data_IF_219696656137
#
_entry.id   IF_219696656137
#
_cell.length_a   1.000
_cell.length_b   1.000
_cell.length_c   1.000
_cell.angle_alpha   90.00
_cell.angle_beta   90.00
_cell.angle_gamma   90.00
#
_symmetry.space_group_name_H-M   'P 1'
#
loop_
_entity.id
_entity.type
_entity.pdbx_description
1 polymer ?
#
# COMPACT_ATOMS: atom_id res chain seq x y z
N UNK A 1 -16.06 66.91 46.10
CA UNK A 1 -15.29 65.85 45.04
C UNK A 1 -13.98 65.39 45.51
N UNK A 2 -14.43 63.84 45.83
CA UNK A 2 -13.39 63.36 46.25
C UNK A 2 -13.46 61.87 45.37
N UNK A 3 -12.48 61.82 45.09
CA UNK A 3 -12.83 60.35 43.96
C UNK A 3 -12.37 59.34 44.20
N UNK A 4 -13.05 58.06 44.40
CA UNK A 4 -13.26 56.44 44.83
C UNK A 4 -12.17 56.14 43.48
N UNK A 5 -11.14 55.94 43.87
CA UNK A 5 -10.54 54.55 42.66
C UNK A 5 -10.60 53.49 43.16
N UNK A 6 -11.26 52.83 42.02
CA UNK A 6 -11.49 51.36 42.04
C UNK A 6 -10.61 51.00 41.78
N UNK A 7 -10.15 49.59 42.51
CA UNK A 7 -8.90 48.77 41.91
C UNK A 7 -9.71 47.53 41.40
N UNK A 8 -9.45 47.41 40.17
CA UNK A 8 -10.32 46.53 39.33
C UNK A 8 -9.15 45.26 39.27
N UNK A 9 -9.04 44.24 40.32
CA UNK A 9 -8.44 42.87 40.30
C UNK A 9 -8.81 42.40 38.87
N UNK A 10 -7.63 42.18 37.84
CA UNK A 10 -7.72 41.77 36.50
C UNK A 10 -7.72 40.19 36.82
N UNK A 11 -8.86 39.04 37.19
CA UNK A 11 -7.78 37.54 37.38
C UNK A 11 -7.91 37.20 35.51
N UNK A 12 -6.93 36.94 35.85
CA UNK A 12 -6.26 35.73 34.65
C UNK A 12 -6.64 34.75 34.75
N UNK A 13 -7.85 34.29 33.55
CA UNK A 13 -8.10 32.75 33.70
C UNK A 13 -7.52 32.32 32.37
N UNK A 14 -6.24 31.47 33.33
CA UNK A 14 -5.21 30.82 32.94
C UNK A 14 -5.84 29.85 32.40
N UNK A 15 -6.49 29.67 31.07
CA UNK A 15 -6.66 28.21 30.46
C UNK A 15 -5.95 27.25 29.89
N UNK A 16 -5.50 26.49 31.15
CA UNK A 16 -4.71 24.99 30.67
C UNK A 16 -5.00 24.02 30.19
N UNK A 17 -4.34 24.51 28.44
CA UNK A 17 -4.84 23.73 27.55
C UNK A 17 -3.96 22.55 27.86
N UNK A 18 -4.45 21.50 28.30
CA UNK A 18 -4.20 20.36 28.52
C UNK A 18 -3.34 19.76 27.28
N UNK A 19 -2.42 19.81 26.58
CA UNK A 19 -1.86 18.93 25.89
C UNK A 19 -2.30 17.39 25.50
N UNK A 20 -3.18 16.86 25.92
CA UNK A 20 -3.59 15.50 25.56
C UNK A 20 -2.45 14.74 24.33
N UNK A 21 -1.25 13.96 25.09
CA UNK A 21 -0.41 13.13 24.28
C UNK A 21 -1.13 12.60 23.37
N UNK A 22 -1.33 13.03 21.69
CA UNK A 22 -1.37 11.84 20.81
C UNK A 22 -1.28 10.12 21.01
N UNK A 23 -1.98 9.51 21.47
CA UNK A 23 -2.30 7.80 21.30
C UNK A 23 -1.81 7.03 19.97
N UNK A 24 -0.57 6.34 19.95
CA UNK A 24 0.26 5.76 19.08
C UNK A 24 -0.79 4.65 18.69
N UNK A 25 -0.58 4.21 17.70
CA UNK A 25 -0.80 2.41 17.27
C UNK A 25 0.04 2.08 16.17
N UNK A 26 0.20 0.35 16.07
CA UNK A 26 0.82 -0.29 15.63
C UNK A 26 -0.24 -1.13 15.21
N UNK A 27 -0.17 -1.42 13.44
CA UNK A 27 -0.92 -2.40 13.01
C UNK A 27 0.29 -3.05 12.04
N UNK A 28 -0.24 -4.66 12.01
CA UNK A 28 0.46 -5.83 11.88
C UNK A 28 -0.54 -6.31 10.81
N UNK A 29 -0.16 -6.66 9.47
CA UNK A 29 -1.41 -7.18 8.99
C UNK A 29 -0.34 -8.34 7.97
N UNK A 30 -1.51 -9.72 7.44
CA UNK A 30 -0.84 -10.84 6.54
C UNK A 30 -2.71 -10.50 5.81
N UNK A 31 -1.78 -10.51 4.19
CA UNK A 31 -3.23 -10.71 3.05
C UNK A 31 -2.91 -12.00 2.36
N UNK A 32 -3.53 -13.16 2.37
CA UNK A 32 -3.07 -14.07 1.45
C UNK A 32 -4.51 -14.85 0.89
N UNK A 33 -3.90 -15.37 -0.47
CA UNK A 33 -4.64 -16.50 -0.98
C UNK A 33 -5.72 -17.17 -0.44
N UNK A 34 -6.98 -17.54 -0.65
CA UNK A 34 -7.65 -18.61 -0.25
C UNK A 34 -7.41 -19.70 -1.23
N UNK A 35 -7.97 -21.06 -1.05
CA UNK A 35 -8.05 -22.22 -1.87
C UNK A 35 -9.52 -21.79 -2.04
N UNK A 36 -9.96 -22.23 -3.33
CA UNK A 36 -11.70 -22.35 -3.21
C UNK A 36 -12.12 -24.08 -2.70
N UNK A 37 -12.78 -23.07 -1.80
CA UNK A 37 -13.45 -24.70 -1.80
C UNK A 37 -14.97 -25.18 -2.58
N UNK A 38 -14.78 -26.18 -3.03
CA UNK A 38 -15.40 -27.50 -3.93
C UNK A 38 -17.20 -27.07 -4.44
N UNK A 39 -17.63 -26.35 -3.01
CA UNK A 39 -18.55 -26.12 -2.88
C UNK A 39 -19.17 -24.92 -3.09
N UNK A 40 -18.38 -23.55 -3.46
CA UNK A 40 -18.76 -21.92 -3.59
C UNK A 40 -19.05 -21.88 -5.68
N UNK A 41 -20.46 -21.42 -4.82
CA UNK A 41 -21.15 -20.93 -5.97
C UNK A 41 -21.27 -19.59 -6.35
N UNK A 42 -20.40 -18.79 -6.20
CA UNK A 42 -20.35 -17.40 -6.09
C UNK A 42 -19.87 -16.85 -7.35
N UNK A 43 -21.18 -15.89 -7.86
CA UNK A 43 -20.61 -15.34 -8.80
C UNK A 43 -19.95 -14.31 -8.79
N UNK A 44 -18.43 -14.31 -9.38
CA UNK A 44 -17.52 -13.12 -9.11
C UNK A 44 -17.59 -12.32 -10.20
N UNK A 45 -18.40 -12.37 -11.31
CA UNK A 45 -18.09 -12.27 -13.04
C UNK A 45 -18.59 -10.28 -12.56
N UNK A 46 -18.90 -9.86 -11.45
CA UNK A 46 -19.31 -8.05 -11.38
C UNK A 46 -18.09 -7.65 -11.53
N UNK A 47 -17.74 -7.08 -12.11
CA UNK A 47 -16.05 -5.64 -12.17
C UNK A 47 -16.86 -4.83 -11.40
N UNK A 48 -16.08 -4.46 -10.17
CA UNK A 48 -16.46 -3.77 -8.90
C UNK A 48 -15.95 -2.39 -9.33
N UNK A 49 -16.90 -1.86 -8.77
CA UNK A 49 -16.51 -0.06 -9.01
C UNK A 49 -14.78 0.20 -8.55
N UNK A 50 -14.25 1.34 -9.50
CA UNK A 50 -13.13 2.30 -8.93
C UNK A 50 -13.09 2.37 -7.63
N UNK A 51 -12.00 1.99 -6.57
CA UNK A 51 -12.00 2.42 -5.61
C UNK A 51 -11.70 3.54 -5.25
N UNK A 52 -12.71 4.92 -4.00
CA UNK A 52 -12.93 5.63 -4.21
C UNK A 52 -11.92 6.57 -3.67
N UNK A 53 -11.09 7.45 -4.75
CA UNK A 53 -9.67 7.67 -4.38
C UNK A 53 -9.78 9.07 -3.59
N UNK A 54 -9.61 9.04 -1.80
CA UNK A 54 -9.28 10.48 -1.60
C UNK A 54 -8.31 9.85 -0.14
N UNK A 55 -7.18 10.95 -0.12
CA UNK A 55 -6.36 11.12 0.98
C UNK A 55 -5.46 9.37 1.11
N UNK A 56 -4.91 9.04 -0.14
CA UNK A 56 -4.52 7.92 -0.51
C UNK A 56 -2.83 8.15 0.11
N UNK A 57 -2.52 7.29 0.94
CA UNK A 57 -0.92 7.12 1.36
C UNK A 57 -0.25 5.80 1.03
N UNK A 58 0.57 5.88 -0.11
CA UNK A 58 1.05 4.48 -0.74
C UNK A 58 2.61 4.47 0.18
N UNK A 59 2.11 3.99 1.35
CA UNK A 59 3.29 3.49 2.21
C UNK A 59 4.19 2.54 1.68
N UNK A 60 3.42 1.19 1.51
CA UNK A 60 4.28 0.09 0.48
C UNK A 60 4.90 0.39 -0.71
N UNK A 61 4.33 1.16 -1.50
CA UNK A 61 5.23 1.54 -2.67
C UNK A 61 6.88 2.11 -2.15
N UNK A 62 6.95 3.09 -1.32
CA UNK A 62 7.78 3.65 -0.75
C UNK A 62 9.12 2.42 -0.30
N UNK A 63 8.31 1.58 0.58
CA UNK A 63 9.09 0.38 1.13
C UNK A 63 9.73 -0.59 0.05
N UNK A 64 9.06 -0.63 -1.28
CA UNK A 64 9.29 -1.83 -1.87
C UNK A 64 10.08 -0.87 -2.89
N UNK A 65 10.18 0.04 -3.14
CA UNK A 65 11.31 1.01 -4.26
C UNK A 65 12.15 1.00 -3.25
N UNK A 66 12.54 0.72 -1.78
CA UNK A 66 13.70 0.73 -1.38
C UNK A 66 14.08 -0.63 -1.29
N UNK A 67 13.31 -1.59 -1.52
CA UNK A 67 13.83 -3.06 -1.37
C UNK A 67 14.39 -3.44 -2.99
N UNK A 68 13.50 -2.63 -3.70
CA UNK A 68 15.00 -2.99 -5.46
C UNK A 68 15.78 -2.02 -5.24
N UNK A 69 16.07 -0.60 -4.90
CA UNK A 69 17.03 -0.42 -4.28
C UNK A 69 17.97 -0.99 -3.89
N UNK A 70 17.80 -1.63 -3.03
CA UNK A 70 18.59 -2.50 -2.32
C UNK A 70 18.93 -3.54 -2.88
N UNK A 71 18.00 -4.83 -3.85
CA UNK A 71 18.57 -5.35 -4.69
C UNK A 71 19.24 -5.02 -5.53
N UNK A 72 19.12 -3.93 -5.94
CA UNK A 72 19.67 -3.35 -7.33
C UNK A 72 21.60 -3.58 -6.80
N UNK A 73 21.74 -2.51 -5.46
CA UNK A 73 23.19 -2.48 -4.76
C UNK A 73 23.51 -4.27 -4.39
N UNK A 74 23.18 -5.07 -4.51
CA UNK A 74 23.35 -6.18 -4.03
C UNK A 74 23.80 -7.01 -5.51
N UNK A 75 23.44 -6.62 -6.43
CA UNK A 75 24.04 -6.75 -7.54
C UNK A 75 22.97 -7.32 -8.52
N UNK A 76 21.72 -7.42 -8.07
CA UNK A 76 20.57 -8.34 -8.97
C UNK A 76 20.86 -7.67 -10.05
N UNK A 77 20.84 -8.38 -11.16
CA UNK A 77 20.57 -7.94 -12.60
C UNK A 77 19.74 -7.72 -13.19
N UNK A 78 17.91 -8.15 -12.79
CA UNK A 78 16.87 -7.77 -12.75
C UNK A 78 16.83 -5.75 -12.65
N UNK A 79 17.52 -5.43 -11.59
CA UNK A 79 17.07 -4.08 -11.34
C UNK A 79 18.73 -3.51 -11.51
N UNK A 80 19.42 -3.80 -12.33
CA UNK A 80 20.57 -2.99 -12.55
C UNK A 80 20.10 -2.43 -13.99
N UNK A 81 20.41 -1.28 -14.02
CA UNK A 81 20.39 -0.11 -15.44
C UNK A 81 21.72 -0.39 -16.03
N UNK A 82 21.37 -0.97 -17.77
CA UNK A 82 22.00 -1.69 -18.08
C UNK A 82 22.98 -0.11 -19.15
N UNK A 83 23.61 0.46 -18.40
CA UNK A 83 24.38 1.56 -18.87
C UNK A 83 25.03 1.42 -20.27
N UNK A 84 24.38 1.43 -21.31
CA UNK A 84 25.09 0.58 -22.83
C UNK A 84 26.37 2.29 -23.14
N UNK A 85 25.73 3.71 -22.91
CA UNK A 85 26.76 4.38 -22.98
C UNK A 85 28.00 4.31 -22.59
N UNK A 86 27.86 3.61 -21.15
CA UNK A 86 29.15 4.00 -20.42
C UNK A 86 29.61 2.71 -20.42
N UNK A 87 29.32 1.74 -20.56
CA UNK A 87 29.67 0.31 -21.23
C UNK A 87 30.56 0.63 -22.72
N UNK A 88 30.66 1.21 -23.15
CA UNK A 88 31.38 1.60 -24.47
C UNK A 88 32.61 2.46 -24.13
N UNK A 89 32.20 3.37 -22.75
CA UNK A 89 33.74 4.32 -22.66
C UNK A 89 34.29 3.90 -21.40
N UNK A 90 33.99 3.03 -20.85
CA UNK A 90 34.30 2.48 -19.73
C UNK A 90 35.05 1.16 -19.45
N UNK A 91 35.15 0.48 -20.45
CA UNK A 91 35.34 -1.04 -20.66
C UNK A 91 35.04 -1.98 -19.38
N UNK A 92 34.30 -1.55 -18.90
CA UNK A 92 33.37 -2.15 -17.49
C UNK A 92 32.05 -2.50 -17.32
N UNK A 93 31.12 -3.01 -17.39
CA UNK A 93 29.85 -3.81 -17.11
C UNK A 93 29.47 -2.78 -15.62
N UNK A 94 29.36 -1.52 -15.58
CA UNK A 94 28.98 -1.01 -13.98
C UNK A 94 27.14 -0.74 -14.14
N UNK A 95 26.83 -1.60 -13.14
CA UNK A 95 25.73 -1.44 -13.36
C UNK A 95 25.05 0.41 -12.40
N UNK A 96 24.51 1.33 -12.88
CA UNK A 96 24.09 1.93 -11.64
C UNK A 96 23.05 1.63 -11.23
N UNK A 97 22.71 1.97 -9.82
CA UNK A 97 21.63 1.77 -9.21
C UNK A 97 21.17 3.19 -8.68
N UNK A 98 20.32 3.90 -9.35
CA UNK A 98 20.01 5.04 -9.37
C UNK A 98 18.42 5.01 -8.16
N UNK A 99 18.48 5.60 -7.27
CA UNK A 99 17.64 5.84 -6.23
C UNK A 99 16.19 6.81 -6.69
N UNK A 100 16.13 7.47 -7.64
CA UNK A 100 15.39 8.12 -8.55
C UNK A 100 14.25 7.04 -9.17
N UNK A 101 14.79 6.03 -9.57
CA UNK A 101 14.63 4.98 -10.17
C UNK A 101 13.22 4.20 -9.65
N UNK A 102 12.23 4.25 -10.55
CA UNK A 102 10.63 2.83 -9.50
C UNK A 102 11.20 1.51 -10.15
N UNK A 103 11.66 1.25 -8.65
CA UNK A 103 12.18 0.03 -8.76
C UNK A 103 11.04 -1.58 -9.13
N UNK A 104 9.72 -0.78 -8.36
CA UNK A 104 8.48 -1.18 -7.88
C UNK A 104 7.65 -2.19 -9.34
N UNK A 105 7.93 -0.79 -10.38
CA UNK A 105 7.55 -1.92 -12.05
C UNK A 105 8.17 -2.66 -12.20
N UNK A 106 9.94 -3.00 -12.05
CA UNK A 106 10.47 -3.77 -12.24
C UNK A 106 10.56 -4.93 -11.92
N UNK A 107 9.31 -5.25 -10.71
CA UNK A 107 9.03 -6.60 -9.54
C UNK A 107 7.92 -7.16 -10.72
N UNK A 108 8.22 -8.74 -11.18
CA UNK A 108 7.10 -9.50 -11.68
C UNK A 108 6.54 -9.98 -10.69
N UNK A 109 6.83 -9.91 -9.55
CA UNK A 109 6.24 -10.59 -8.24
C UNK A 109 7.17 -9.69 -7.21
N UNK A 110 5.91 -9.34 -6.55
CA UNK A 110 6.85 -8.13 -4.88
C UNK A 110 6.96 -9.40 -3.89
N UNK A 111 7.87 -9.15 -2.89
CA UNK A 111 8.61 -9.55 -2.19
C UNK A 111 7.29 -9.67 -0.80
N UNK A 112 7.42 -10.35 -0.22
CA UNK A 112 6.01 -10.75 1.01
C UNK A 112 6.09 -9.67 1.92
N UNK A 113 7.32 -8.83 2.40
CA UNK A 113 7.21 -7.49 3.24
C UNK A 113 8.01 -6.48 2.60
N UNK A 114 7.65 -5.76 2.54
CA UNK A 114 8.69 -4.56 2.13
C UNK A 114 9.65 -4.21 3.16
N UNK A 115 10.67 -3.81 2.64
CA UNK A 115 11.66 -2.77 3.24
C UNK A 115 11.50 -1.50 4.07
N UNK A 116 11.98 -1.63 5.66
CA UNK A 116 11.67 -0.15 6.04
C UNK A 116 12.85 -0.49 7.16
N UNK A 117 13.56 0.95 7.30
CA UNK A 117 14.65 1.21 8.48
C UNK A 117 13.70 1.05 9.71
N UNK A 118 14.20 0.86 10.94
CA UNK A 118 13.72 0.72 12.24
C UNK A 118 13.43 2.32 12.86
N UNK A 119 11.90 2.36 12.69
CA UNK A 119 11.53 3.87 13.13
C UNK A 119 11.02 3.70 14.51
N UNK A 120 11.31 4.99 15.05
CA UNK A 120 10.18 5.28 16.66
C UNK A 120 9.87 6.12 16.67
N UNK A 121 9.71 7.24 16.10
CA UNK A 121 9.05 8.91 16.21
C UNK A 121 7.90 8.54 16.49
N UNK A 122 7.41 9.45 16.40
CA UNK A 122 5.59 9.84 16.45
C UNK A 122 5.13 10.93 16.24
N UNK A 123 5.77 11.71 15.38
CA UNK A 123 5.22 12.74 14.23
C UNK A 123 4.38 12.23 12.73
N UNK A 124 5.00 11.44 12.46
CA UNK A 124 4.39 10.86 11.04
C UNK A 124 4.21 9.41 10.49
N UNK A 125 3.52 8.85 9.99
CA UNK A 125 2.95 7.64 10.12
C UNK A 125 3.77 6.64 8.56
N UNK A 126 4.68 5.55 9.46
CA UNK A 126 5.65 5.18 9.06
C UNK A 126 5.67 3.42 8.68
N UNK A 127 6.02 2.79 7.82
CA UNK A 127 6.53 1.49 7.88
C UNK A 127 7.16 0.49 8.96
N UNK A 128 6.56 -0.42 9.46
CA UNK A 128 7.94 -0.96 10.17
C UNK A 128 8.60 -2.04 9.92
N UNK A 129 9.97 -2.18 10.45
CA UNK A 129 11.04 -2.88 10.18
C UNK A 129 10.47 -4.30 10.36
N UNK A 130 10.61 -5.87 9.95
CA UNK A 130 10.35 -7.22 9.58
C UNK A 130 11.11 -7.31 10.78
N UNK A 131 12.03 -6.98 11.68
CA UNK A 131 12.09 -7.52 12.61
C UNK A 131 11.26 -6.92 13.60
N UNK A 132 10.39 -6.19 13.59
CA UNK A 132 9.23 -5.59 14.60
C UNK A 132 7.51 -6.46 14.47
N UNK A 133 7.61 -7.49 13.51
CA UNK A 133 6.57 -8.05 13.55
C UNK A 133 6.54 -9.41 14.27
N UNK A 134 5.41 -10.05 14.47
CA UNK A 134 4.88 -10.75 15.45
C UNK A 134 4.44 -11.95 15.15
N UNK A 135 4.50 -11.82 13.91
CA UNK A 135 3.01 -12.72 13.24
C UNK A 135 4.25 -13.38 12.44
N UNK A 136 5.30 -13.89 12.45
CA UNK A 136 6.30 -14.63 11.99
C UNK A 136 5.53 -16.39 11.90
N UNK A 137 5.35 -16.69 12.89
CA UNK A 137 4.35 -17.73 13.54
C UNK A 137 3.21 -18.07 12.76
N UNK A 138 2.38 -16.93 12.42
CA UNK A 138 1.37 -17.11 11.58
C UNK A 138 1.20 -17.14 9.80
N UNK A 139 2.21 -16.75 9.34
CA UNK A 139 2.91 -16.53 8.37
C UNK A 139 3.22 -18.38 8.25
N UNK A 140 4.12 -18.96 8.98
CA UNK A 140 4.51 -20.43 9.15
C UNK A 140 3.46 -21.50 8.91
N UNK A 141 2.32 -20.99 9.89
CA UNK A 141 1.18 -21.56 9.99
C UNK A 141 0.18 -21.71 8.39
N UNK A 142 -0.18 -20.56 8.12
CA UNK A 142 -0.59 -20.23 6.77
C UNK A 142 -0.16 -21.22 5.24
N UNK A 143 1.06 -21.30 5.55
CA UNK A 143 2.61 -22.61 4.61
C UNK A 143 2.07 -23.61 4.88
N UNK A 144 2.16 -23.82 6.57
CA UNK A 144 1.97 -25.24 6.35
C UNK A 144 0.34 -25.65 5.68
N UNK A 145 -1.06 -24.70 5.97
CA UNK A 145 -1.67 -25.12 5.39
C UNK A 145 -1.79 -24.93 3.68
N UNK A 146 -0.84 -24.76 3.47
CA UNK A 146 -1.34 -24.65 1.69
C UNK A 146 -1.52 -23.18 1.66
N UNK A 147 -1.99 -22.09 2.50
CA UNK A 147 -2.20 -21.06 1.75
C UNK A 147 -1.41 -20.52 1.53
N UNK A 148 -1.37 -19.30 0.82
CA UNK A 148 -0.20 -18.74 -0.28
C UNK A 148 -0.29 -17.08 0.45
N UNK A 149 0.19 -16.96 1.50
CA UNK A 149 1.05 -15.12 1.74
C UNK A 149 1.27 -14.34 0.32
N UNK A 150 0.65 -13.41 0.29
CA UNK A 150 0.55 -12.25 -0.79
C UNK A 150 1.06 -11.12 -0.28
N UNK A 151 1.10 -10.95 1.21
CA UNK A 151 1.75 -9.61 1.95
C UNK A 151 1.64 -9.95 2.99
N UNK A 152 2.56 -9.65 3.75
CA UNK A 152 3.27 -9.28 5.44
C UNK A 152 3.68 -8.06 5.88
N UNK A 153 2.77 -7.08 6.25
CA UNK A 153 3.02 -5.61 6.60
C UNK A 153 2.61 -5.07 7.97
N UNK A 154 3.51 -3.84 8.40
CA UNK A 154 2.83 -3.01 9.47
C UNK A 154 3.20 -2.17 9.14
N UNK A 155 2.35 -1.21 10.12
CA UNK A 155 3.20 0.70 10.00
C UNK A 155 2.35 1.08 11.56
N UNK A 156 2.85 2.13 11.90
CA UNK A 156 2.58 2.81 12.91
C UNK A 156 1.67 4.40 12.61
N UNK A 157 0.91 4.43 13.18
CA UNK A 157 -0.38 5.54 13.10
C UNK A 157 -0.54 6.08 14.37
N UNK A 158 -1.05 7.82 14.26
CA UNK A 158 -1.41 8.39 15.64
C UNK A 158 -3.11 8.09 15.41
N UNK A 159 -3.25 8.79 16.48
CA UNK A 159 -4.82 8.77 16.88
C UNK A 159 -5.66 9.86 16.00
N UNK A 160 -6.11 9.11 15.03
CA UNK A 160 -7.27 9.96 13.97
C UNK A 160 -8.38 9.86 13.64
N UNK A 161 -9.26 11.05 13.60
CA UNK A 161 -10.85 10.84 13.16
C UNK A 161 -10.75 10.22 11.88
N UNK A 162 -11.77 9.67 11.17
CA UNK A 162 -11.51 8.95 9.90
C UNK A 162 -11.78 10.22 8.94
N UNK A 163 -12.11 11.68 8.99
CA UNK A 163 -11.22 12.55 8.04
C UNK A 163 -10.22 12.98 7.94
N UNK A 164 -9.44 12.53 9.02
CA UNK A 164 -7.74 12.92 8.73
C UNK A 164 -7.06 11.50 8.75
N UNK A 165 -7.46 10.38 8.87
CA UNK A 165 -6.98 8.89 8.79
C UNK A 165 -6.55 8.97 7.46
N UNK A 166 -5.30 8.65 6.48
CA UNK A 166 -5.72 8.31 5.52
C UNK A 166 -6.19 6.75 5.13
N UNK A 167 -6.23 6.57 3.62
CA UNK A 167 -6.14 5.57 3.54
C UNK A 167 -5.27 4.86 2.57
N UNK A 168 -4.85 3.71 3.53
CA UNK A 168 -3.46 3.37 3.07
C UNK A 168 -3.71 2.73 1.72
N UNK A 169 -2.98 2.39 0.75
CA UNK A 169 -2.61 1.87 -0.15
C UNK A 169 -1.95 0.05 -0.04
N UNK A 170 -2.33 -0.86 -0.40
CA UNK A 170 -2.43 -1.98 -0.34
C UNK A 170 -1.63 -2.63 -1.45
N UNK A 171 -0.43 -3.29 -1.38
CA UNK A 171 -0.08 -4.06 -2.75
C UNK A 171 0.71 -5.27 -2.52
N UNK A 172 0.40 -6.14 -3.38
CA UNK A 172 1.20 -7.24 -2.92
C UNK A 172 0.76 -8.44 -4.38
N UNK A 173 1.64 -9.74 -3.93
CA UNK A 173 1.67 -10.44 -4.97
C UNK A 173 2.37 -10.87 -6.30
N UNK A 174 1.69 -11.14 -7.52
CA UNK A 174 1.98 -10.78 -8.72
C UNK A 174 2.08 -9.65 -9.93
N UNK A 175 2.39 -9.36 -10.32
CA UNK A 175 1.98 -8.59 -11.57
C UNK A 175 1.32 -8.91 -12.52
N UNK A 176 -0.03 -8.17 -12.92
CA UNK A 176 -0.58 -8.56 -13.91
C UNK A 176 -0.47 -7.48 -15.08
N UNK A 177 0.34 -7.31 -16.35
CA UNK A 177 -0.49 -6.81 -17.48
C UNK A 177 -1.29 -7.05 -17.91
N UNK A 178 -2.15 -5.42 -18.38
CA UNK A 178 -3.05 -5.23 -19.36
C UNK A 178 -2.41 -5.95 -21.02
N UNK A 179 -3.68 -6.14 -21.54
CA UNK A 179 -3.10 -6.72 -22.72
C UNK A 179 -2.82 -5.18 -24.12
N UNK A 180 -1.54 -4.98 -23.89
CA UNK A 180 -1.28 -3.51 -24.97
C UNK A 180 -2.17 -3.91 -26.01
N UNK A 181 -3.34 -2.94 -25.71
CA UNK A 181 -4.56 -2.38 -26.48
C UNK A 181 -3.79 -0.90 -27.47
N UNK A 182 -2.91 -1.33 -28.76
CA UNK A 182 -2.85 -0.21 -29.32
C UNK A 182 -4.01 0.53 -30.15
N UNK A 183 -4.29 1.25 -29.86
CA UNK A 183 -5.52 2.29 -30.68
C UNK A 183 -4.48 3.12 -31.86
N UNK A 184 -5.11 2.77 -32.87
CA UNK A 184 -4.39 3.59 -34.17
C UNK A 184 -5.44 4.70 -34.50
N UNK A 185 -5.25 5.65 -34.03
CA UNK A 185 -6.18 6.98 -34.13
C UNK A 185 -5.46 7.58 -35.77
N UNK A 186 -6.27 7.00 -36.68
CA UNK A 186 -6.28 7.46 -38.29
C UNK A 186 -6.62 9.37 -38.30
N UNK A 187 -5.87 9.82 -38.18
CA UNK A 187 -6.12 11.08 -38.70
C UNK A 187 -6.21 11.30 -40.55
N UNK A 188 -8.02 11.25 -40.45
CA UNK A 188 -8.27 11.74 -41.69
C UNK A 188 -7.85 12.70 -42.42
N UNK A 189 -6.68 13.09 -42.76
CA UNK A 189 -6.36 14.36 -43.64
C UNK A 189 -5.85 13.50 -45.07
N UNK A 190 -7.10 14.22 -45.90
CA UNK A 190 -6.59 13.48 -47.51
C UNK A 190 -5.76 14.51 -47.60
N UNK A 191 -4.52 14.33 -48.16
CA UNK A 191 -3.60 15.24 -48.68
C UNK A 191 -2.34 15.34 -47.86
N UNK A 192 -1.31 14.33 -47.47
CA UNK A 192 0.17 14.73 -47.92
C UNK A 192 0.80 13.34 -47.51
N UNK A 193 1.31 13.00 -48.58
CA UNK A 193 2.41 11.83 -49.01
C UNK A 193 3.72 12.59 -48.59
N UNK A 194 3.99 11.41 -47.50
CA UNK A 194 5.62 11.12 -47.24
C UNK A 194 5.49 11.77 -46.13
N UNK A 195 4.61 12.38 -44.94
CA UNK A 195 5.25 12.57 -43.67
C UNK A 195 4.32 12.42 -42.46
N UNK A 196 3.64 11.12 -42.74
CA UNK A 196 2.77 10.55 -41.51
C UNK A 196 3.39 10.39 -40.32
N UNK A 197 3.39 11.71 -39.23
CA UNK A 197 3.70 11.51 -37.91
C UNK A 197 2.73 10.67 -37.26
N UNK A 198 2.84 9.28 -37.28
CA UNK A 198 1.89 8.29 -36.49
C UNK A 198 2.34 8.83 -34.51
N UNK A 199 0.85 10.09 -34.73
CA UNK A 199 0.80 10.17 -32.94
C UNK A 199 0.49 8.90 -31.86
N UNK A 200 1.30 7.75 -31.62
CA UNK A 200 0.87 6.55 -31.13
C UNK A 200 0.92 7.35 -29.23
N UNK A 201 -0.61 7.54 -29.35
CA UNK A 201 -1.20 7.97 -27.75
C UNK A 201 -0.84 7.19 -26.94
N UNK A 202 0.48 5.97 -26.03
CA UNK A 202 0.30 5.39 -25.25
C UNK A 202 -0.55 5.53 -23.97
N UNK A 203 -1.57 4.73 -24.30
CA UNK A 203 -2.38 5.10 -23.25
C UNK A 203 -1.56 4.19 -22.09
N UNK A 204 -1.04 5.10 -20.89
CA UNK A 204 -0.08 4.12 -19.81
C UNK A 204 -0.13 3.05 -19.37
N UNK A 205 0.18 1.86 -19.53
CA UNK A 205 -1.18 0.86 -19.04
C UNK A 205 -0.63 1.02 -17.50
N UNK A 206 -1.75 0.53 -17.11
CA UNK A 206 -2.18 0.23 -15.60
C UNK A 206 -1.39 -0.54 -15.28
N UNK A 207 -0.59 -0.87 -14.57
CA UNK A 207 0.04 -2.04 -13.71
C UNK A 207 -0.78 -2.21 -12.81
N UNK A 208 -1.29 -3.88 -12.87
CA UNK A 208 -2.32 -4.19 -11.45
C UNK A 208 -1.67 -5.23 -10.80
N UNK A 209 -1.41 -5.21 -9.31
CA UNK A 209 -1.22 -5.75 -8.58
C UNK A 209 -1.94 -7.09 -8.55
N UNK A 210 -1.00 -8.34 -8.14
CA UNK A 210 -2.44 -9.37 -7.48
C UNK A 210 -3.41 -9.39 -6.19
N UNK A 211 -2.42 -8.35 -5.38
CA UNK A 211 -3.27 -7.74 -4.44
C UNK A 211 -3.29 -6.17 -4.65
N UNK A 212 -4.31 -5.46 -4.97
CA UNK A 212 -4.28 -4.07 -5.10
C UNK A 212 -5.60 -3.55 -4.15
N UNK A 213 -5.96 -2.23 -3.25
CA UNK A 213 -6.34 -1.74 -2.63
C UNK A 213 -6.81 -1.18 -1.39
N UNK A 214 -7.27 -0.86 -0.76
CA UNK A 214 -7.07 0.64 0.13
C UNK A 214 -7.40 0.00 1.51
N UNK A 215 -6.92 0.48 2.75
CA UNK A 215 -7.02 0.32 4.06
C UNK A 215 -7.32 1.52 4.78
N UNK A 216 -8.14 1.47 6.05
CA UNK A 216 -8.13 2.78 6.64
C UNK A 216 -8.32 2.43 7.91
N UNK A 217 -7.99 2.97 8.91
CA UNK A 217 -7.84 2.76 10.50
C UNK A 217 -8.17 4.01 10.61
N UNK A 218 -9.08 4.05 11.25
CA UNK A 218 -9.51 5.84 12.72
C UNK A 218 -10.26 5.17 13.92
N UNK A 219 -9.73 6.22 14.61
CA UNK A 219 -10.18 5.89 16.00
C UNK A 219 -10.93 6.88 16.58
N UNK A 220 -12.02 6.56 17.10
CA UNK A 220 -12.99 7.12 18.23
C UNK A 220 -13.27 6.74 18.78
N UNK A 221 -14.49 6.44 19.46
CA UNK A 221 -14.47 5.33 21.12
C UNK A 221 -14.29 4.21 20.69
N UNK A 222 -13.73 3.42 19.57
CA UNK A 222 -12.99 2.18 19.00
C UNK A 222 -12.16 2.41 17.83
N UNK A 223 -11.83 1.38 17.31
CA UNK A 223 -10.92 1.46 16.59
C UNK A 223 -11.55 1.03 15.39
N UNK A 224 -12.23 1.10 14.21
CA UNK A 224 -12.73 0.83 13.05
C UNK A 224 -11.81 0.61 12.04
N UNK A 225 -11.71 -0.22 11.34
CA UNK A 225 -11.29 -0.77 10.04
C UNK A 225 -11.88 -0.52 8.73
N UNK A 226 -11.80 0.14 7.54
CA UNK A 226 -12.42 0.30 6.45
C UNK A 226 -10.98 -0.58 6.04
N UNK A 227 -11.75 -1.87 4.86
CA UNK A 227 -11.04 -2.82 3.78
C UNK A 227 -11.82 -2.27 2.68
N UNK A 228 -11.16 -2.58 2.04
CA UNK A 228 -11.39 -2.39 0.03
C UNK A 228 -10.37 -2.81 -0.31
N UNK A 229 -10.04 -4.38 -1.07
CA UNK A 229 -9.07 -4.96 -1.25
C UNK A 229 -9.63 -5.56 -2.62
N UNK A 230 -8.97 -5.66 -3.68
CA UNK A 230 -9.20 -6.49 -4.80
C UNK A 230 -8.13 -7.64 -4.61
N UNK A 231 -8.62 -8.71 -4.90
CA UNK A 231 -7.46 -9.86 -5.34
C UNK A 231 -7.81 -10.16 -7.05
N UNK A 232 -6.70 -10.24 -7.96
CA UNK A 232 -6.82 -10.64 -9.29
C UNK A 232 -6.22 -11.83 -9.22
N UNK A 233 -7.08 -13.04 -10.21
CA UNK A 233 -6.88 -14.63 -9.83
C UNK A 233 -6.73 -15.21 -11.29
N UNK A 234 -5.88 -15.97 -11.77
CA UNK A 234 -6.17 -16.71 -13.42
C UNK A 234 -7.96 -17.29 -12.98
N UNK A 235 -8.55 -17.39 -14.05
CA UNK A 235 -9.40 -18.74 -13.96
C UNK A 235 -9.19 -19.25 -15.67
N UNK A 236 -8.61 -20.23 -15.74
CA UNK A 236 -8.29 -20.75 -17.45
C UNK A 236 -7.34 -19.39 -18.09
N UNK A 237 -8.15 -18.89 -19.27
CA UNK A 237 -7.60 -18.10 -19.87
C UNK A 237 -8.10 -16.42 -19.05
N UNK A 238 -8.61 -16.45 -18.69
CA UNK A 238 -9.47 -14.98 -17.79
C UNK A 238 -8.98 -14.83 -16.85
N UNK A 239 -8.72 -13.56 -16.37
CA UNK A 239 -7.84 -12.87 -15.58
C UNK A 239 -9.70 -12.38 -14.58
N UNK A 240 -9.63 -12.89 -13.28
CA UNK A 240 -10.81 -12.45 -12.63
C UNK A 240 -10.23 -11.81 -11.46
N UNK A 241 -11.50 -10.55 -10.53
CA UNK A 241 -11.26 -9.96 -9.31
C UNK A 241 -11.99 -10.39 -8.65
N UNK A 242 -11.98 -10.72 -7.10
CA UNK A 242 -12.29 -10.78 -6.32
C UNK A 242 -12.18 -10.17 -5.09
N UNK A 243 -13.34 -9.03 -4.99
CA UNK A 243 -13.27 -7.62 -4.09
C UNK A 243 -13.73 -8.21 -2.42
N UNK A 244 -13.10 -7.93 -1.94
CA UNK A 244 -13.39 -7.84 -0.24
C UNK A 244 -13.49 -6.55 0.32
N UNK A 245 -14.95 -6.20 0.43
CA UNK A 245 -15.37 -4.47 1.00
C UNK A 245 -15.90 -4.99 2.33
N UNK A 246 -15.49 -4.50 3.74
CA UNK A 246 -15.58 -4.64 4.63
C UNK A 246 -15.53 -3.48 5.61
N UNK A 247 -15.95 -3.50 6.92
CA UNK A 247 -16.39 -2.15 7.63
C UNK A 247 -16.46 -2.72 9.36
N UNK A 248 -15.52 -2.92 10.07
CA UNK A 248 -15.13 -3.83 11.35
C UNK A 248 -15.10 -2.64 12.31
N UNK A 249 -15.44 -3.18 13.25
CA UNK A 249 -15.11 -2.45 14.93
C UNK A 249 -14.15 -3.71 15.49
N UNK A 250 -12.66 -3.10 15.94
CA UNK A 250 -11.60 -3.96 16.49
C UNK A 250 -11.16 -3.42 17.94
N UNK A 251 -10.73 -4.54 18.67
CA UNK A 251 -10.07 -4.03 19.98
C UNK A 251 -8.84 -3.67 19.56
N UNK A 252 -7.91 -3.17 20.56
CA UNK A 252 -6.97 -3.48 20.36
C UNK A 252 -6.09 -4.52 20.90
N UNK A 253 -5.17 -4.73 20.81
CA UNK A 253 -4.44 -6.44 21.14
C UNK A 253 -4.99 -7.66 20.83
N UNK A 254 -6.00 -7.71 20.36
CA UNK A 254 -7.19 -8.41 19.06
C UNK A 254 -6.44 -8.92 18.08
N UNK A 255 -6.36 -10.28 17.74
CA UNK A 255 -6.48 -10.79 16.35
C UNK A 255 -7.57 -11.05 15.67
N UNK A 256 -7.56 -10.37 14.74
CA UNK A 256 -8.68 -10.36 13.75
C UNK A 256 -8.45 -10.45 12.15
N UNK A 257 -9.68 -11.23 12.01
CA UNK A 257 -10.03 -11.94 10.43
C UNK A 257 -11.03 -11.71 9.78
N UNK A 258 -10.91 -11.31 8.45
CA UNK A 258 -11.64 -10.32 7.30
C UNK A 258 -11.31 -11.75 6.52
N UNK A 259 -12.88 -12.49 6.42
CA UNK A 259 -12.68 -13.62 5.73
C UNK A 259 -13.47 -13.10 4.07
N UNK A 260 -13.01 -14.03 3.27
CA UNK A 260 -13.24 -13.87 1.63
C UNK A 260 -13.14 -15.29 1.25
N UNK A 261 -13.70 -15.54 0.34
CA UNK A 261 -13.94 -17.05 -0.57
C UNK A 261 -12.42 -17.19 -1.40
N UNK A 262 -11.89 -16.11 -1.65
CA UNK A 262 -10.67 -15.99 -2.68
C UNK A 262 -9.38 -15.70 -1.60
N UNK A 263 -9.71 -14.90 -0.48
CA UNK A 263 -8.97 -13.56 -0.44
C UNK A 263 -8.90 -13.99 1.96
N UNK A 264 -7.70 -13.93 2.20
CA UNK A 264 -8.06 -13.81 3.73
C UNK A 264 -6.81 -12.56 4.22
N UNK A 265 -7.71 -12.09 5.49
CA UNK A 265 -6.78 -10.94 6.14
C UNK A 265 -6.66 -11.32 7.81
N UNK A 266 -5.47 -11.28 8.14
CA UNK A 266 -5.72 -11.42 9.43
C UNK A 266 -4.51 -10.31 10.18
N UNK A 267 -5.07 -9.32 10.83
CA UNK A 267 -4.64 -8.44 11.53
C UNK A 267 -4.76 -7.78 12.92
N UNK A 268 -3.58 -7.15 13.28
CA UNK A 268 -3.93 -7.21 14.53
C UNK A 268 -3.39 -5.48 15.12
N UNK A 269 -4.03 -4.68 16.02
CA UNK A 269 -3.56 -3.48 16.02
C UNK A 269 -3.43 -3.26 17.59
N UNK A 270 -2.14 -3.12 18.18
CA UNK A 270 -1.26 -3.03 19.24
C UNK A 270 -1.40 -1.33 19.70
N UNK A 271 -1.40 -0.84 21.07
CA UNK A 271 -0.97 0.50 21.28
C UNK A 271 0.56 0.50 21.33
N UNK A 272 0.76 1.64 20.79
CA UNK A 272 2.45 2.04 20.82
C UNK A 272 3.09 2.75 21.96
N UNK A 273 3.51 2.30 22.96
CA UNK A 273 4.32 3.04 23.54
C UNK A 273 5.51 3.45 23.62
N UNK A 274 6.23 4.00 23.42
CA UNK A 274 7.55 5.11 23.65
C UNK A 274 8.08 4.64 25.44
#
# INVERSE_FOLDING_TARGET
MKTIKSLAILAALVSSASAHATRWFEVEMIAFEQEPSFSLREDFSIEPEPLNRKNIMSLLFGGFNTTGYKLCLEGSEQFAEQDFIRGLTSGARSSSCDPDVNYVEKFGTLPLSPQAEPQEHMDSIYLLDKSQFNFSNKIAELKRKGLKPLLHTGWRFPEQSNKRAPNIEIIGGKQFASPSSYSVTENDDQFSSLSNRFNIQESKEQVHWQLEGLIKIHVRHYLYVTTDLDLKYEDGNDIRTARMSQYTRVYSGDIHYLDHPKLGVIFQIRKYKH
#
